data_IF_571041326135
#
_entry.id   IF_571041326135
#
_cell.length_a   1.000
_cell.length_b   1.000
_cell.length_c   1.000
_cell.angle_alpha   90.00
_cell.angle_beta   90.00
_cell.angle_gamma   90.00
#
_symmetry.space_group_name_H-M   'P 1'
#
loop_
_entity.id
_entity.type
_entity.pdbx_description
1 polymer ?
#
# COMPACT_ATOMS: atom_id res chain seq x y z
N UNK A 1 0.69 21.83 -2.58
CA UNK A 1 0.45 23.07 -2.61
C UNK A 1 -0.88 23.48 -3.32
N UNK A 2 -1.36 22.19 -4.38
CA UNK A 2 -2.48 22.72 -4.52
C UNK A 2 -3.29 21.97 -4.04
N UNK A 3 -3.42 21.10 -3.51
CA UNK A 3 -4.48 20.04 -2.15
C UNK A 3 -5.13 21.25 -1.14
N UNK A 4 -3.87 22.12 -0.88
CA UNK A 4 -4.34 23.08 0.12
C UNK A 4 -5.08 24.44 0.01
N UNK A 5 -5.20 24.52 -1.12
CA UNK A 5 -6.31 25.34 -2.13
C UNK A 5 -7.49 25.07 -1.99
N UNK A 6 -8.12 23.77 -2.00
CA UNK A 6 -9.03 22.99 -1.48
C UNK A 6 -9.62 22.73 -0.38
N UNK A 7 -8.92 22.89 0.89
CA UNK A 7 -9.01 22.62 2.29
C UNK A 7 -9.86 23.88 3.18
N UNK A 8 -10.39 23.50 3.83
CA UNK A 8 -11.17 24.15 5.11
C UNK A 8 -10.11 24.82 5.84
N UNK A 9 -10.08 25.76 6.70
CA UNK A 9 -9.43 25.45 7.96
C UNK A 9 -9.76 24.30 8.80
N UNK A 10 -9.18 23.38 9.47
CA UNK A 10 -9.30 22.26 9.92
C UNK A 10 -9.67 20.97 9.05
N UNK A 11 -9.48 21.25 7.73
CA UNK A 11 -10.06 20.09 6.62
C UNK A 11 -8.68 19.36 6.68
N UNK A 12 -9.13 17.81 6.48
CA UNK A 12 -7.95 16.74 6.08
C UNK A 12 -8.10 15.94 4.80
N UNK A 13 -6.92 15.36 4.23
CA UNK A 13 -6.69 15.02 3.42
C UNK A 13 -6.12 13.55 3.45
N UNK A 14 -6.74 12.49 3.29
CA UNK A 14 -6.79 11.10 3.38
C UNK A 14 -5.61 10.87 1.67
N UNK A 15 -4.63 10.52 1.61
CA UNK A 15 -3.89 9.72 1.34
C UNK A 15 -3.94 8.30 0.79
N UNK A 16 -4.20 7.57 -0.08
CA UNK A 16 -3.49 6.34 -0.36
C UNK A 16 -2.87 5.74 -1.43
N UNK A 17 -2.01 5.10 -1.92
CA UNK A 17 -1.01 4.94 -2.46
C UNK A 17 0.05 3.37 -2.36
N UNK A 18 -0.26 2.52 -3.64
CA UNK A 18 0.59 1.53 -3.59
C UNK A 18 2.08 1.72 -2.58
N UNK A 19 2.53 0.60 -1.90
CA UNK A 19 3.40 0.82 -1.05
C UNK A 19 4.95 0.24 -1.89
N UNK A 20 5.84 0.73 -1.73
CA UNK A 20 7.00 0.39 -2.30
C UNK A 20 7.69 -0.86 -1.59
N UNK A 21 7.35 -0.54 -0.37
CA UNK A 21 7.82 -2.04 0.43
C UNK A 21 6.63 -2.94 0.52
N UNK A 22 5.83 -3.34 -0.63
CA UNK A 22 5.21 -4.36 -0.69
C UNK A 22 6.13 -5.85 -0.76
N UNK A 23 5.18 -6.65 -0.12
CA UNK A 23 6.15 -7.91 0.25
C UNK A 23 6.41 -8.56 -1.26
N UNK A 24 5.57 -8.66 -1.99
CA UNK A 24 5.51 -9.04 -3.75
C UNK A 24 7.06 -8.54 -4.32
N UNK A 25 7.54 -7.04 -3.79
CA UNK A 25 8.27 -6.31 -4.39
C UNK A 25 9.59 -6.86 -3.44
N UNK A 26 9.65 -6.73 -2.11
CA UNK A 26 10.59 -6.48 -1.16
C UNK A 26 11.17 -7.99 -0.77
N UNK A 27 10.07 -8.71 -0.56
CA UNK A 27 10.53 -10.09 0.04
C UNK A 27 10.33 -11.02 -0.74
N UNK A 28 9.58 -11.15 -1.56
CA UNK A 28 9.23 -12.14 -2.18
C UNK A 28 9.91 -11.82 -3.97
N UNK A 29 10.50 -10.27 -4.58
CA UNK A 29 11.56 -10.30 -5.14
C UNK A 29 10.58 -10.95 -6.92
N UNK A 30 9.14 -11.16 -6.92
CA UNK A 30 7.88 -10.96 -8.17
C UNK A 30 8.31 -10.22 -9.08
N UNK A 31 9.36 -10.04 -9.86
CA UNK A 31 9.80 -9.96 -11.42
C UNK A 31 8.61 -9.53 -11.87
N UNK A 32 7.53 -10.82 -12.25
CA UNK A 32 5.80 -10.06 -13.02
C UNK A 32 5.31 -9.12 -12.11
N UNK A 33 5.29 -9.16 -10.28
CA UNK A 33 4.61 -7.98 -10.22
C UNK A 33 5.24 -6.31 -10.46
N UNK A 34 6.65 -6.77 -10.52
CA UNK A 34 7.03 -5.38 -10.73
C UNK A 34 6.98 -4.97 -11.45
N UNK A 35 6.89 -5.70 -13.23
CA UNK A 35 6.54 -5.44 -14.08
C UNK A 35 5.05 -4.61 -14.21
N UNK A 36 4.25 -5.25 -13.61
CA UNK A 36 3.15 -5.01 -13.10
C UNK A 36 2.49 -3.98 -12.65
N UNK A 37 3.13 -3.74 -11.80
CA UNK A 37 2.77 -2.59 -10.88
C UNK A 37 3.70 -1.20 -11.09
N UNK A 38 5.21 -1.12 -11.66
CA UNK A 38 5.61 -0.01 -12.35
C UNK A 38 5.57 0.08 -13.53
N UNK A 39 4.33 0.93 -13.86
CA UNK A 39 3.63 1.64 -15.09
C UNK A 39 3.20 2.63 -14.91
N UNK A 40 2.56 3.48 -16.38
CA UNK A 40 3.08 5.22 -16.38
C UNK A 40 2.13 6.01 -15.27
N UNK A 41 0.95 5.48 -14.25
CA UNK A 41 0.26 5.76 -13.85
C UNK A 41 1.38 5.71 -12.19
N UNK A 42 2.35 4.73 -12.02
CA UNK A 42 3.22 4.49 -11.04
C UNK A 42 4.39 4.79 -11.16
N UNK A 43 4.60 5.98 -11.49
CA UNK A 43 6.20 6.59 -12.07
C UNK A 43 7.19 5.95 -10.94
N UNK A 44 6.10 6.83 -9.30
CA UNK A 44 6.95 6.68 -7.94
C UNK A 44 6.01 5.81 -7.08
N UNK A 45 7.02 4.84 -5.92
CA UNK A 45 6.12 4.89 -4.96
C UNK A 45 6.82 4.77 -4.23
N UNK A 46 5.98 5.19 -2.85
CA UNK A 46 6.55 5.62 -1.79
C UNK A 46 6.65 4.35 -1.10
N UNK A 47 7.57 4.67 0.34
CA UNK A 47 6.98 3.43 1.35
C UNK A 47 6.72 4.48 2.49
N UNK A 48 6.20 4.20 3.78
CA UNK A 48 5.77 5.35 4.84
C UNK A 48 6.51 6.27 4.81
N UNK A 49 7.86 6.10 5.28
CA UNK A 49 8.51 7.33 6.14
C UNK A 49 8.91 8.02 4.84
N UNK A 50 9.08 7.90 3.65
CA UNK A 50 9.13 8.51 2.60
C UNK A 50 7.98 9.39 2.12
N UNK A 51 6.46 8.14 2.05
CA UNK A 51 5.43 9.15 2.40
C UNK A 51 5.41 10.80 3.27
N UNK A 52 5.48 10.38 4.62
CA UNK A 52 5.49 10.96 5.82
C UNK A 52 6.57 11.92 5.34
N UNK A 53 7.83 11.86 5.32
CA UNK A 53 9.05 13.24 4.91
C UNK A 53 8.14 13.97 3.88
N UNK A 54 7.81 13.15 2.94
CA UNK A 54 7.05 13.94 1.67
C UNK A 54 6.27 15.31 2.10
N UNK A 55 5.30 14.43 2.92
CA UNK A 55 4.00 15.40 3.40
C UNK A 55 4.48 16.60 4.24
N UNK A 56 5.19 16.75 5.34
CA UNK A 56 6.36 17.48 6.38
C UNK A 56 6.65 18.65 5.08
N UNK A 57 7.83 18.08 4.46
CA UNK A 57 8.29 19.09 3.55
C UNK A 57 7.41 20.22 2.96
N UNK A 58 6.09 18.92 2.79
CA UNK A 58 4.84 20.12 1.79
C UNK A 58 4.47 20.97 2.76
N UNK A 59 4.66 20.61 3.94
CA UNK A 59 3.67 21.91 4.95
C UNK A 59 2.19 21.34 5.32
N UNK A 60 2.25 19.91 5.62
CA UNK A 60 1.42 19.17 6.38
C UNK A 60 1.63 18.17 7.88
N UNK A 61 1.10 18.56 8.60
CA UNK A 61 0.99 17.47 9.59
C UNK A 61 0.36 16.26 8.95
N UNK A 62 0.94 15.45 9.38
CA UNK A 62 0.64 13.95 9.68
C UNK A 62 -0.38 13.47 11.10
N UNK A 63 -1.42 13.32 11.01
CA UNK A 63 -2.22 13.14 11.70
C UNK A 63 -2.61 11.58 12.22
N UNK A 64 -2.06 11.20 11.52
CA UNK A 64 -1.84 9.60 11.68
C UNK A 64 -1.20 8.60 10.19
N UNK A 65 -0.76 7.52 10.43
CA UNK A 65 -0.33 7.00 9.05
C UNK A 65 -0.75 5.16 9.44
N UNK A 66 -0.71 4.41 7.96
CA UNK A 66 -0.98 3.24 8.57
C UNK A 66 -0.51 2.47 7.27
N UNK A 67 -0.93 0.80 7.46
CA UNK A 67 -0.34 -0.05 5.86
C UNK A 67 -2.05 -0.89 6.18
N UNK A 68 -2.54 -1.11 5.19
CA UNK A 68 -3.10 -2.20 4.60
C UNK A 68 -2.82 -3.14 3.24
N UNK A 69 -3.19 -4.41 3.89
CA UNK A 69 -3.13 -5.29 3.03
C UNK A 69 -4.70 -5.12 2.49
N UNK A 70 -4.82 -4.78 0.89
CA UNK A 70 -5.88 -5.04 0.20
C UNK A 70 -5.92 -6.81 -0.30
N UNK A 71 -5.30 -6.94 -0.74
CA UNK A 71 -5.09 -8.02 -1.48
C UNK A 71 -4.55 -9.47 -0.58
N UNK A 72 -5.21 -10.41 -0.61
CA UNK A 72 -5.49 -11.71 0.38
C UNK A 72 -3.81 -12.50 -0.11
N UNK A 73 -3.64 -13.67 1.39
CA UNK A 73 -2.93 -14.57 0.90
C UNK A 73 -2.86 -15.10 -0.67
N UNK A 74 -4.13 -15.77 -0.69
CA UNK A 74 -4.37 -16.32 -1.97
C UNK A 74 -3.73 -15.41 -3.11
N UNK A 75 -4.09 -14.53 -3.67
CA UNK A 75 -3.39 -13.32 -4.72
C UNK A 75 -2.21 -13.61 -4.86
N UNK A 76 -1.04 -13.21 -2.86
CA UNK A 76 0.30 -13.13 -3.39
C UNK A 76 0.75 -14.64 -3.89
N UNK A 77 0.05 -15.70 -3.57
CA UNK A 77 0.64 -17.15 -4.11
C UNK A 77 0.66 -17.37 -5.19
N UNK A 78 -0.90 -16.98 -5.97
CA UNK A 78 -1.03 -16.52 -7.42
C UNK A 78 -0.11 -15.89 -8.25
N UNK A 79 0.31 -14.67 -7.89
CA UNK A 79 1.36 -14.51 -8.27
C UNK A 79 3.19 -14.67 -8.21
N UNK A 80 3.01 -15.54 -7.13
CA UNK A 80 4.44 -16.60 -7.13
C UNK A 80 4.64 -17.77 -7.61
N UNK A 81 3.40 -18.31 -8.11
CA UNK A 81 3.05 -19.60 -8.65
C UNK A 81 2.77 -19.30 -10.42
N UNK A 82 1.82 -18.49 -10.88
CA UNK A 82 2.06 -17.83 -11.77
C UNK A 82 2.18 -16.42 -13.15
N UNK A 83 2.60 -15.70 -11.88
CA UNK A 83 2.95 -14.48 -11.91
C UNK A 83 2.40 -13.27 -12.70
N UNK A 84 0.87 -13.39 -12.36
CA UNK A 84 -0.41 -12.67 -12.31
C UNK A 84 -1.25 -12.79 -11.52
N UNK A 85 -2.52 -11.59 -11.38
CA UNK A 85 -2.89 -11.47 -10.51
C UNK A 85 -4.51 -12.56 -10.69
N UNK A 86 -5.15 -12.28 -9.26
CA UNK A 86 -6.58 -13.11 -9.46
C UNK A 86 -6.56 -14.38 -8.27
N UNK A 87 -5.53 -14.40 -7.64
CA UNK A 87 -5.23 -15.70 -7.05
C UNK A 87 -7.07 -15.61 -5.83
N UNK A 88 -7.17 -15.01 -5.51
CA UNK A 88 -8.88 -14.67 -4.55
C UNK A 88 -9.66 -15.44 -5.61
N UNK A 89 -9.77 -15.52 -6.61
CA UNK A 89 -10.21 -16.43 -7.49
C UNK A 89 -10.33 -17.38 -7.39
N UNK A 90 -8.94 -18.18 -8.23
CA UNK A 90 -8.45 -18.94 -8.34
C UNK A 90 -8.00 -20.19 -7.12
N UNK A 91 -7.34 -19.63 -6.40
CA UNK A 91 -7.59 -20.00 -4.93
C UNK A 91 -8.48 -19.83 -3.58
N UNK A 92 -9.80 -19.90 -4.24
CA UNK A 92 -10.47 -19.76 -3.33
C UNK A 92 -10.78 -20.06 -1.86
N UNK A 93 -10.52 -21.74 -1.73
CA UNK A 93 -10.26 -22.61 -0.57
C UNK A 93 -9.72 -21.56 0.46
N UNK A 94 -8.19 -20.97 -0.24
CA UNK A 94 -7.51 -20.28 0.81
C UNK A 94 -7.88 -18.56 1.17
N UNK A 95 -8.99 -18.30 0.47
CA UNK A 95 -9.46 -17.04 0.84
C UNK A 95 -10.51 -16.69 2.25
N UNK A 96 -9.89 -17.01 3.07
CA UNK A 96 -10.45 -17.33 4.70
C UNK A 96 -10.45 -16.03 5.66
N UNK A 97 -11.45 -15.59 6.29
CA UNK A 97 -10.98 -14.36 6.61
C UNK A 97 -10.04 -14.29 7.89
N UNK A 98 -9.67 -15.41 8.56
CA UNK A 98 -9.13 -15.45 9.80
C UNK A 98 -7.54 -15.60 9.13
N UNK A 99 -7.10 -16.57 8.04
CA UNK A 99 -5.79 -16.64 7.54
C UNK A 99 -5.71 -14.99 6.83
N UNK A 100 -6.40 -14.14 6.54
CA UNK A 100 -6.07 -13.21 5.55
C UNK A 100 -6.01 -11.72 6.81
N UNK A 101 -6.49 -11.51 7.81
CA UNK A 101 -6.55 -11.18 9.16
C UNK A 101 -4.80 -11.22 9.75
N UNK A 102 -4.41 -12.91 9.65
CA UNK A 102 -3.30 -12.85 10.13
C UNK A 102 -1.57 -12.54 9.45
N UNK A 103 -2.35 -12.58 8.36
CA UNK A 103 -1.43 -12.38 7.34
C UNK A 103 -1.05 -10.89 6.91
N UNK A 104 -2.11 -9.69 7.38
CA UNK A 104 -2.03 -8.54 7.28
C UNK A 104 -1.21 -8.18 8.35
N UNK A 105 -1.46 -8.48 9.19
CA UNK A 105 -0.63 -8.40 10.70
C UNK A 105 0.75 -8.72 10.45
N UNK A 106 1.11 -9.77 9.75
CA UNK A 106 2.45 -10.34 9.81
C UNK A 106 2.82 -9.03 8.95
N UNK A 107 2.34 -8.94 7.45
CA UNK A 107 2.81 -8.34 6.71
C UNK A 107 2.73 -7.16 7.39
N UNK A 108 2.34 -6.43 7.81
CA UNK A 108 1.96 -4.75 8.55
C UNK A 108 3.19 -4.67 9.97
N UNK A 109 3.50 -5.81 10.50
CA UNK A 109 4.21 -6.18 11.53
C UNK A 109 6.20 -5.81 10.41
N UNK A 110 5.67 -6.15 9.67
CA UNK A 110 7.23 -6.01 8.62
C UNK A 110 7.66 -5.03 8.02
N UNK A 111 6.30 -3.77 7.68
CA UNK A 111 5.93 -2.99 6.98
C UNK A 111 6.15 -3.28 5.19
N UNK A 112 5.37 -4.47 5.14
CA UNK A 112 5.67 -5.10 4.28
C UNK A 112 4.08 -5.31 3.04
N UNK A 113 2.71 -4.48 3.83
CA UNK A 113 1.66 -4.62 3.01
C UNK A 113 1.86 -3.63 1.71
N UNK A 114 0.66 -4.31 0.61
CA UNK A 114 0.52 -3.49 -0.19
C UNK A 114 -0.15 -2.06 -0.31
N UNK A 115 -0.35 -1.48 0.43
CA UNK A 115 -1.06 -0.46 0.52
C UNK A 115 -1.06 0.43 1.59
N UNK A 116 -0.10 2.03 1.37
CA UNK A 116 -0.11 2.87 2.60
C UNK A 116 -1.33 3.79 2.41
N UNK A 117 -1.83 4.06 3.93
CA UNK A 117 -2.80 5.36 4.01
C UNK A 117 -1.83 6.50 4.88
N UNK A 118 -2.14 7.68 4.69
CA UNK A 118 -1.85 8.54 5.23
C UNK A 118 -3.00 9.80 5.66
N UNK A 119 -3.24 10.78 6.78
CA UNK A 119 -4.25 11.73 7.10
C UNK A 119 -3.33 13.05 7.20
N UNK A 120 -3.27 14.04 6.46
CA UNK A 120 -2.59 14.92 6.81
C UNK A 120 -4.36 16.03 7.30
N UNK A 121 -3.02 17.08 7.56
CA UNK A 121 -4.25 18.19 7.92
C UNK A 121 -2.80 19.43 7.51
N UNK A 122 -3.21 20.76 7.79
CA UNK A 122 -3.09 22.25 7.14
C UNK A 122 -2.27 22.48 8.77
N UNK A 123 -0.76 22.69 8.73
CA UNK A 123 -0.58 23.57 10.06
C UNK A 123 -1.34 24.57 9.95
#
# INVERSE_FOLDING_TARGET
DECRKHLNPGGKIIIETPNADDALLNIYHSNAFADFTYWSPHIFLYNIHNLEMLARKSGFNVVWSGQIQRYPLANHLYWLSEGKPGGQFVYEFLNDKEINEQYEKVLAANNACDTLMICLETT
#
